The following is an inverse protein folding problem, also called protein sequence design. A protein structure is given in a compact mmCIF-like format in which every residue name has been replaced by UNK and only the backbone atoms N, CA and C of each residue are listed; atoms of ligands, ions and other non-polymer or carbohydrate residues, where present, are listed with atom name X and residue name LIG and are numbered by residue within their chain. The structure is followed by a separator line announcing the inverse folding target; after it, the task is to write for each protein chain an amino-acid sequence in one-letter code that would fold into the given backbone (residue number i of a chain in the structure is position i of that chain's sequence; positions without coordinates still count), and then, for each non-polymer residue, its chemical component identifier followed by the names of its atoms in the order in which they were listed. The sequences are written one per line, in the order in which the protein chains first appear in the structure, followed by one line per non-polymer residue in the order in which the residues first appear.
data_IF_139663087219
#
_entry.id   IF_139663087219
#
_cell.length_a   1.000
_cell.length_b   1.000
_cell.length_c   1.000
_cell.angle_alpha   90.00
_cell.angle_beta   90.00
_cell.angle_gamma   90.00
#
_symmetry.space_group_name_H-M   'P 1'
#
loop_
_entity.id
_entity.type
_entity.pdbx_description
1 polymer ?
#
# COMPACT_ATOMS: atom_id res chain seq x y z
N UNK A 1 -61.54 29.20 -7.10
CA UNK A 1 -60.26 29.41 -7.60
C UNK A 1 -59.30 28.59 -7.12
N UNK A 2 -58.97 27.55 -7.13
CA UNK A 2 -57.31 27.24 -8.13
C UNK A 2 -56.04 28.10 -8.01
N UNK A 3 -55.00 27.23 -7.27
CA UNK A 3 -54.36 27.18 -7.56
C UNK A 3 -52.89 28.08 -7.11
N UNK A 4 -52.35 27.79 -6.35
CA UNK A 4 -50.65 28.21 -6.33
C UNK A 4 -50.35 27.16 -4.84
N UNK A 5 -50.26 26.24 -5.07
CA UNK A 5 -49.55 25.16 -4.38
C UNK A 5 -48.57 24.63 -5.22
N UNK A 6 -47.48 24.16 -5.58
CA UNK A 6 -46.43 23.22 -6.08
C UNK A 6 -45.32 24.05 -6.91
N UNK A 7 -44.96 25.14 -6.14
CA UNK A 7 -43.58 25.35 -7.18
C UNK A 7 -42.48 26.19 -5.58
N UNK A 8 -42.46 25.29 -4.92
CA UNK A 8 -41.38 25.53 -3.74
C UNK A 8 -40.82 24.14 -3.55
N UNK A 9 -40.85 22.91 -3.63
CA UNK A 9 -40.53 21.70 -3.17
C UNK A 9 -39.76 20.70 -4.33
N UNK A 10 -39.43 21.30 -5.08
CA UNK A 10 -38.79 20.31 -6.25
C UNK A 10 -36.72 21.26 -6.13
N UNK A 11 -36.63 22.20 -5.48
CA UNK A 11 -35.10 22.54 -5.84
C UNK A 11 -34.15 21.94 -4.71
N UNK A 12 -34.75 21.62 -3.49
CA UNK A 12 -34.10 20.72 -2.43
C UNK A 12 -33.89 19.12 -3.10
N UNK A 13 -34.49 18.83 -3.92
CA UNK A 13 -34.15 17.75 -4.37
C UNK A 13 -33.14 17.24 -5.09
N UNK A 14 -31.46 18.06 -5.48
CA UNK A 14 -31.17 17.97 -6.29
C UNK A 14 -29.82 17.95 -6.21
N UNK A 15 -29.24 17.89 -4.66
CA UNK A 15 -27.94 18.20 -4.27
C UNK A 15 -27.41 17.11 -3.03
N UNK A 16 -28.46 16.02 -2.88
CA UNK A 16 -28.21 15.06 -1.93
C UNK A 16 -27.44 13.31 -2.69
N UNK A 17 -27.11 13.51 -3.86
CA UNK A 17 -26.50 12.81 -4.58
C UNK A 17 -24.88 13.15 -4.73
N UNK A 18 -23.92 13.61 -3.43
CA UNK A 18 -23.36 13.18 -3.67
C UNK A 18 -22.90 11.88 -4.16
N UNK A 19 -22.42 11.04 -5.18
CA UNK A 19 -22.31 9.94 -5.59
C UNK A 19 -21.03 9.73 -4.81
N UNK A 20 -21.37 8.85 -3.52
CA UNK A 20 -20.03 8.38 -3.27
C UNK A 20 -19.64 7.29 -4.24
N UNK A 21 -18.33 7.97 -4.34
CA UNK A 21 -18.08 7.21 -5.78
C UNK A 21 -17.18 5.95 -4.64
N UNK A 22 -17.93 4.77 -4.66
CA UNK A 22 -16.65 3.59 -4.10
C UNK A 22 -15.74 3.65 -5.60
N UNK A 23 -14.81 4.54 -4.78
CA UNK A 23 -13.75 4.39 -5.78
C UNK A 23 -13.42 2.56 -5.58
N UNK A 24 -12.74 2.27 -6.25
CA UNK A 24 -12.34 0.83 -6.75
C UNK A 24 -11.28 0.50 -5.62
N UNK A 25 -11.41 0.72 -4.25
CA UNK A 25 -10.43 0.74 -3.06
C UNK A 25 -10.00 -1.13 -2.91
N UNK A 26 -8.77 -0.78 -3.67
CA UNK A 26 -7.99 -2.31 -4.04
C UNK A 26 -7.87 -2.65 -1.97
N UNK A 27 -8.60 -3.92 -2.05
CA UNK A 27 -8.40 -5.05 -0.38
C UNK A 27 -7.36 -4.71 0.04
N UNK A 28 -6.27 -4.50 -0.39
CA UNK A 28 -4.61 -4.58 0.17
C UNK A 28 -3.98 -3.18 -0.43
N UNK A 29 -3.03 -2.32 0.10
CA UNK A 29 -2.39 -1.36 -0.25
C UNK A 29 -1.46 -1.70 0.04
N UNK A 30 -0.28 -0.86 -0.80
CA UNK A 30 1.27 -1.18 -0.33
C UNK A 30 1.95 0.04 -0.31
N UNK A 31 2.42 0.88 0.78
CA UNK A 31 2.92 2.24 0.60
C UNK A 31 4.56 1.65 1.34
N UNK A 32 5.22 2.80 0.89
CA UNK A 32 6.87 3.03 2.04
C UNK A 32 6.60 3.81 3.23
N UNK A 33 6.99 3.22 4.13
CA UNK A 33 7.56 3.98 5.36
C UNK A 33 8.71 4.99 5.25
N UNK A 34 8.46 5.84 4.96
CA UNK A 34 10.08 6.97 4.65
C UNK A 34 11.27 6.96 5.97
N UNK A 35 10.08 7.13 7.14
CA UNK A 35 11.31 7.42 8.22
C UNK A 35 12.22 6.03 8.71
N UNK A 36 11.10 5.07 8.07
CA UNK A 36 11.36 3.90 8.88
C UNK A 36 12.43 3.07 7.66
N UNK A 37 12.05 3.36 6.47
CA UNK A 37 13.03 3.26 6.13
C UNK A 37 14.82 3.60 5.94
N UNK A 38 14.63 5.21 6.30
CA UNK A 38 15.81 5.65 6.38
C UNK A 38 16.62 5.52 7.66
N UNK A 39 15.71 4.92 9.02
CA UNK A 39 16.13 4.96 10.02
C UNK A 39 16.81 3.83 9.82
N UNK A 40 16.55 2.42 9.14
CA UNK A 40 16.88 0.92 9.20
C UNK A 40 17.96 0.97 8.08
N UNK A 41 17.74 1.52 7.50
CA UNK A 41 18.82 1.54 6.00
C UNK A 41 18.51 0.02 5.02
N UNK A 42 17.29 -0.21 4.79
CA UNK A 42 16.59 -0.90 3.75
C UNK A 42 15.08 -0.48 3.57
N UNK A 43 14.72 -0.84 2.52
CA UNK A 43 12.80 -0.61 2.18
C UNK A 43 12.40 -1.50 3.34
N UNK A 44 11.21 -0.67 3.95
CA UNK A 44 9.85 -1.01 4.50
C UNK A 44 8.37 -0.64 4.04
N UNK A 45 7.96 -1.66 3.71
CA UNK A 45 6.49 -0.80 3.23
C UNK A 45 5.81 -1.73 4.16
N UNK A 46 4.48 -0.78 4.59
CA UNK A 46 3.32 -0.87 5.03
C UNK A 46 2.53 -1.38 3.69
N UNK A 47 1.80 -2.39 4.30
CA UNK A 47 1.06 -2.84 3.44
C UNK A 47 -0.74 -3.14 4.51
N UNK A 48 -1.55 -2.73 3.94
CA UNK A 48 -2.96 -2.45 4.58
C UNK A 48 -3.71 -3.08 3.99
N UNK A 49 -4.25 -4.08 4.69
CA UNK A 49 -5.50 -4.75 4.58
C UNK A 49 -7.02 -4.05 4.96
N UNK A 50 -7.61 -3.51 3.66
CA UNK A 50 -8.89 -2.46 4.45
C UNK A 50 -10.48 -3.96 4.31
N UNK A 51 -10.08 -5.21 3.91
CA UNK A 51 -10.99 -6.10 3.86
C UNK A 51 -11.71 -6.42 5.56
N UNK A 52 -12.56 -7.65 5.58
CA UNK A 52 -12.93 -7.99 6.31
C UNK A 52 -12.78 -9.44 6.78
N UNK A 53 -11.82 -9.94 6.39
CA UNK A 53 -11.04 -11.18 6.21
C UNK A 53 -9.20 -11.17 6.23
N UNK A 54 -8.85 -11.87 6.64
CA UNK A 54 -7.44 -12.04 6.68
C UNK A 54 -6.69 -12.54 5.21
N UNK A 55 -5.75 -11.68 4.60
CA UNK A 55 -5.43 -11.79 3.54
C UNK A 55 -4.44 -12.65 3.46
N UNK A 56 -3.55 -13.33 2.78
CA UNK A 56 -1.93 -14.10 2.59
C UNK A 56 -1.73 -13.05 0.84
N UNK A 57 -1.04 -11.70 0.90
CA UNK A 57 0.10 -11.23 0.10
C UNK A 57 1.07 -12.05 -0.27
N UNK A 58 1.19 -12.72 -1.46
CA UNK A 58 2.36 -12.78 -1.95
C UNK A 58 3.55 -11.68 -2.46
N UNK A 59 4.48 -11.71 -2.19
CA UNK A 59 5.41 -10.32 -2.64
C UNK A 59 6.76 -11.08 -3.42
N UNK A 60 6.95 -10.05 -4.23
CA UNK A 60 8.51 -10.48 -5.16
C UNK A 60 9.57 -8.78 -5.44
N UNK A 61 10.33 -9.02 -5.57
CA UNK A 61 11.21 -7.71 -5.89
C UNK A 61 12.83 -8.01 -6.33
N UNK A 62 13.01 -7.06 -6.98
CA UNK A 62 14.50 -7.07 -7.74
C UNK A 62 14.20 -8.46 -8.77
N UNK A 63 13.30 -8.37 -9.44
CA UNK A 63 13.07 -9.31 -10.77
C UNK A 63 12.96 -10.91 -10.43
N UNK A 64 12.29 -10.25 -9.33
CA UNK A 64 11.68 -12.03 -8.49
C UNK A 64 12.91 -13.08 -7.84
N UNK A 65 14.35 -11.60 -7.74
CA UNK A 65 15.33 -12.60 -6.99
C UNK A 65 14.95 -12.63 -5.63
N UNK A 66 14.34 -12.50 -4.98
CA UNK A 66 13.63 -11.78 -3.80
C UNK A 66 12.00 -11.91 -3.91
N UNK A 67 11.29 -12.98 -2.94
CA UNK A 67 10.42 -13.40 -3.00
C UNK A 67 9.85 -13.73 -1.37
N UNK A 68 8.38 -13.63 -0.75
CA UNK A 68 7.62 -14.53 -0.13
C UNK A 68 6.27 -14.34 0.22
N UNK A 69 5.60 -14.76 1.44
CA UNK A 69 4.50 -14.62 1.67
C UNK A 69 4.49 -13.66 3.08
N UNK A 70 2.93 -12.74 3.07
CA UNK A 70 3.34 -12.74 4.47
C UNK A 70 1.14 -12.57 4.69
N UNK A 71 0.63 -13.19 5.68
CA UNK A 71 -0.21 -12.81 5.83
C UNK A 71 -0.74 -11.77 6.80
N UNK A 72 -1.65 -10.90 6.50
CA UNK A 72 -1.78 -9.64 6.72
C UNK A 72 -3.49 -9.67 7.64
N UNK A 73 -3.91 -9.91 8.70
CA UNK A 73 -4.90 -9.77 9.55
C UNK A 73 -5.68 -8.30 8.60
N UNK A 74 -7.42 -9.23 9.28
CA UNK A 74 -8.72 -8.35 8.49
C UNK A 74 -8.81 -7.09 9.17
N UNK A 75 -8.61 -5.59 8.40
CA UNK A 75 -8.71 -3.96 8.54
C UNK A 75 -7.37 -3.81 9.99
N UNK A 76 -6.26 -4.24 9.06
CA UNK A 76 -4.81 -4.32 9.70
C UNK A 76 -3.82 -3.64 8.86
N UNK A 77 -2.72 -2.99 9.59
CA UNK A 77 -1.65 -2.75 8.84
C UNK A 77 -0.51 -3.76 9.07
N UNK A 78 0.44 -4.08 8.45
CA UNK A 78 1.80 -4.97 9.10
C UNK A 78 2.94 -4.53 7.77
N UNK A 79 3.91 -4.46 8.57
CA UNK A 79 5.39 -4.26 7.72
C UNK A 79 6.26 -5.14 7.11
N UNK A 80 5.95 -5.13 6.37
CA UNK A 80 6.95 -6.18 5.25
C UNK A 80 8.41 -5.36 5.17
N UNK A 81 9.39 -5.95 5.87
CA UNK A 81 10.87 -5.33 5.92
C UNK A 81 11.78 -6.40 5.34
N UNK A 82 12.79 -5.46 4.40
CA UNK A 82 13.11 -6.14 3.37
C UNK A 82 14.97 -6.38 3.44
N UNK A 83 15.50 -6.64 4.09
CA UNK A 83 16.68 -6.38 4.82
C UNK A 83 17.29 -6.76 3.80
N UNK A 84 17.19 -7.99 3.23
CA UNK A 84 18.26 -8.60 2.31
C UNK A 84 18.15 -7.35 0.66
N UNK A 85 17.44 -6.83 1.00
CA UNK A 85 17.29 -5.58 0.29
C UNK A 85 18.44 -4.46 0.22
N UNK A 86 19.04 -4.31 1.51
CA UNK A 86 20.09 -3.30 1.98
C UNK A 86 20.79 -2.64 0.97
N UNK A 87 21.58 -3.58 0.36
CA UNK A 87 22.30 -3.77 -0.94
C UNK A 87 21.92 -2.16 -1.60
N UNK A 88 20.61 -2.14 -1.96
CA UNK A 88 19.88 -1.03 -2.89
C UNK A 88 20.31 0.32 -2.13
N UNK A 89 20.79 0.71 -1.11
CA UNK A 89 21.88 1.64 -0.23
C UNK A 89 22.79 2.54 -0.73
N UNK A 90 23.75 1.21 -1.54
CA UNK A 90 25.22 1.65 -1.72
C UNK A 90 25.21 2.74 -3.21
N UNK A 91 23.91 2.25 -3.99
CA UNK A 91 24.56 3.07 -5.12
C UNK A 91 23.06 3.87 -5.32
N UNK A 92 22.78 4.20 -4.28
CA UNK A 92 21.05 5.06 -3.97
C UNK A 92 19.73 4.56 -5.15
N UNK A 93 20.05 3.20 -5.23
CA UNK A 93 19.03 2.74 -6.40
C UNK A 93 17.66 2.36 -5.92
N UNK A 94 16.58 1.82 -6.62
CA UNK A 94 15.70 1.57 -5.66
C UNK A 94 14.99 0.13 -7.06
N UNK A 95 14.20 -0.22 -6.26
CA UNK A 95 13.46 -1.69 -7.27
C UNK A 95 11.97 -1.08 -6.83
N UNK A 96 11.25 -1.57 -7.74
CA UNK A 96 9.92 -2.18 -7.16
C UNK A 96 9.44 -3.28 -6.66
N UNK A 97 8.45 -3.63 -5.83
CA UNK A 97 8.46 -4.91 -4.72
C UNK A 97 6.77 -5.02 -5.22
N UNK A 98 6.81 -5.96 -6.41
CA UNK A 98 5.15 -6.36 -6.60
C UNK A 98 4.62 -7.09 -5.52
N UNK A 99 2.75 -6.68 -5.11
CA UNK A 99 2.03 -7.62 -4.08
C UNK A 99 1.08 -8.22 -5.07
N UNK A 100 0.83 -8.89 -4.71
CA UNK A 100 -0.72 -9.58 -5.00
C UNK A 100 -1.29 -10.50 -4.48
N UNK A 101 -2.38 -10.84 -4.36
CA UNK A 101 -3.35 -11.53 -3.75
C UNK A 101 -4.93 -12.01 -4.10
N UNK A 102 -4.74 -12.73 -3.68
CA UNK A 102 -6.66 -13.81 -4.13
C UNK A 102 -7.69 -13.31 -3.27
N UNK A 103 -8.63 -12.36 -3.96
CA UNK A 103 -10.21 -12.32 -3.64
C UNK A 103 -10.98 -13.22 -4.21
N UNK A 104 -12.26 -13.09 -3.09
CA UNK A 104 -12.76 -14.35 -3.62
C UNK A 104 -13.53 -13.65 -4.48
N UNK A 105 -14.17 -15.21 -5.30
CA UNK A 105 -14.96 -14.74 -6.59
C UNK A 105 -14.00 -14.08 -7.46
N UNK A 106 -12.56 -13.61 -7.42
CA UNK A 106 -11.81 -13.14 -8.33
C UNK A 106 -11.40 -14.42 -9.33
N UNK A 107 -11.18 -14.23 -10.70
CA UNK A 107 -10.35 -15.38 -11.63
C UNK A 107 -9.06 -15.22 -11.65
N UNK A 108 -8.83 -14.14 -11.19
CA UNK A 108 -7.23 -13.90 -11.37
C UNK A 108 -6.99 -13.45 -10.30
N UNK A 109 -5.46 -13.33 -9.84
CA UNK A 109 -4.76 -12.59 -8.72
C UNK A 109 -5.03 -10.81 -8.77
N UNK A 110 -5.08 -10.13 -7.87
CA UNK A 110 -5.00 -8.52 -7.71
C UNK A 110 -3.81 -8.72 -7.42
N UNK A 111 -3.19 -7.41 -7.88
CA UNK A 111 -1.76 -7.09 -7.30
C UNK A 111 -1.58 -5.35 -7.38
N UNK A 112 -0.75 -5.00 -6.87
CA UNK A 112 -0.13 -3.53 -6.75
C UNK A 112 1.41 -3.49 -6.69
N UNK A 113 1.84 -2.36 -7.32
CA UNK A 113 3.37 -1.73 -7.36
C UNK A 113 3.78 -1.03 -6.51
N UNK A 114 4.75 -1.12 -5.58
CA UNK A 114 5.79 -0.38 -4.94
C UNK A 114 7.41 0.04 -5.15
N UNK A 115 7.16 1.16 -5.37
CA UNK A 115 8.99 1.36 -5.72
C UNK A 115 9.11 1.64 -4.87
N UNK A 116 10.57 1.15 -4.40
CA UNK A 116 11.12 1.55 -3.13
C UNK A 116 11.42 2.94 -3.19
N UNK A 117 12.32 3.39 -2.08
CA UNK A 117 12.57 4.76 -1.85
C UNK A 117 14.56 4.67 -1.74
N UNK A 118 14.84 5.98 -2.09
CA UNK A 118 16.21 5.63 -1.99
C UNK A 118 16.74 5.89 -0.61
N UNK A 119 17.51 5.42 -0.04
CA UNK A 119 18.52 5.18 1.00
C UNK A 119 20.02 5.57 1.17
N UNK A 120 20.42 5.42 2.16
CA UNK A 120 22.15 5.61 2.17
C UNK A 120 22.59 4.32 2.88
N UNK A 121 23.52 3.19 2.44
CA UNK A 121 23.61 2.53 3.39
C UNK A 121 24.33 2.55 4.79
N UNK A 122 23.86 2.14 5.54
CA UNK A 122 24.37 2.14 7.47
C UNK A 122 25.98 2.23 7.27
N UNK A 123 26.37 3.15 7.52
CA UNK A 123 27.85 3.46 8.02
C UNK A 123 28.52 2.13 8.66
N UNK A 124 28.63 1.47 8.55
CA UNK A 124 29.55 0.53 8.91
C UNK A 124 31.08 0.52 9.52
N UNK A 125 31.44 1.62 9.25
CA UNK A 125 32.98 2.44 9.80
C UNK A 125 32.83 3.62 10.83
N UNK A 126 32.66 3.16 11.93
CA UNK A 126 33.87 4.49 13.05
C UNK A 126 34.59 2.78 13.67
N UNK A 127 35.68 3.38 13.30
CA UNK A 127 36.69 2.36 13.82
C UNK A 127 36.74 3.46 15.38
N UNK A 128 36.57 2.91 16.16
CA UNK A 128 37.09 3.34 17.21
C UNK A 128 38.45 3.60 17.76
N UNK A 129 39.65 4.40 17.05
CA UNK A 129 41.04 5.09 17.72
C UNK A 129 41.12 5.53 18.99
N UNK A 130 41.35 4.24 19.46
CA UNK A 130 41.89 4.51 21.15
C UNK A 130 43.51 4.46 20.94
#
# INVERSE_FOLDING_TARGET
MKKFKFILSVICLLFLFTVVSYGDYSSITGENSYEETYEKHYPVIKITNHSNKDITVEWGAYGDAFQGDISIPANSTVRLELEELSFLGADNETTTVWLTWTEEGSLKPKGTDVITLPFELKDTHQPEFG
#
